data_IF_424225687937
#
_entry.id   IF_424225687937
#
_cell.length_a   1.000
_cell.length_b   1.000
_cell.length_c   1.000
_cell.angle_alpha   90.00
_cell.angle_beta   90.00
_cell.angle_gamma   90.00
#
_symmetry.space_group_name_H-M   'P 1'
#
loop_
_entity.id
_entity.type
_entity.pdbx_description
1 polymer ?
#
# COMPACT_ATOMS: atom_id res chain seq x y z
N UNK A 1 -40.32 21.16 43.11
CA UNK A 1 -39.18 20.46 43.76
C UNK A 1 -38.85 18.84 43.53
N UNK A 2 -40.18 17.79 43.27
CA UNK A 2 -39.71 16.66 42.24
C UNK A 2 -39.04 16.26 41.05
N UNK A 3 -39.13 17.26 40.40
CA UNK A 3 -38.74 17.35 38.49
C UNK A 3 -37.50 17.55 38.69
N UNK A 4 -36.71 18.52 39.83
CA UNK A 4 -35.58 18.65 39.55
C UNK A 4 -34.71 17.55 39.82
N UNK A 5 -34.70 17.20 40.80
CA UNK A 5 -33.94 15.99 41.48
C UNK A 5 -33.85 14.84 40.57
N UNK A 6 -34.71 14.72 39.32
CA UNK A 6 -34.76 13.33 38.54
C UNK A 6 -33.64 14.02 37.49
N UNK A 7 -33.33 15.28 36.92
CA UNK A 7 -32.23 15.51 36.20
C UNK A 7 -31.28 15.97 36.39
N UNK A 8 -30.64 15.81 38.03
CA UNK A 8 -29.55 15.88 38.30
C UNK A 8 -28.36 14.26 38.56
N UNK A 9 -29.71 13.39 38.76
CA UNK A 9 -29.41 11.47 38.78
C UNK A 9 -29.26 11.18 37.03
N UNK A 10 -29.65 11.89 36.12
CA UNK A 10 -29.08 11.36 34.73
C UNK A 10 -27.85 12.13 34.38
N UNK A 11 -27.45 12.79 35.25
CA UNK A 11 -25.93 13.34 35.05
C UNK A 11 -24.85 12.58 35.43
N UNK A 12 -24.65 11.62 36.05
CA UNK A 12 -23.43 10.88 36.69
C UNK A 12 -23.54 9.23 35.60
N UNK A 13 -24.55 9.30 34.73
CA UNK A 13 -24.42 7.71 33.96
C UNK A 13 -23.38 8.44 32.38
N UNK A 14 -22.27 8.83 32.69
CA UNK A 14 -21.76 9.11 31.60
C UNK A 14 -20.55 7.02 31.65
N UNK A 15 -21.42 6.63 30.24
CA UNK A 15 -20.56 5.43 29.92
C UNK A 15 -19.10 5.43 30.17
N UNK A 16 -18.23 5.15 30.78
CA UNK A 16 -16.79 4.71 30.80
C UNK A 16 -16.84 4.12 29.51
N UNK A 17 -16.15 4.65 28.51
CA UNK A 17 -16.00 4.40 27.31
C UNK A 17 -14.44 3.48 27.15
N UNK A 18 -14.42 2.16 27.60
CA UNK A 18 -13.23 1.62 27.45
C UNK A 18 -12.56 1.44 26.43
N UNK A 19 -11.72 2.53 25.97
CA UNK A 19 -11.10 2.45 24.35
C UNK A 19 -10.36 1.24 24.59
N UNK A 20 -10.61 0.23 23.63
CA UNK A 20 -9.66 -0.81 23.72
C UNK A 20 -8.22 -0.60 22.99
N UNK A 21 -7.72 -1.50 23.34
CA UNK A 21 -5.83 -1.32 22.62
C UNK A 21 -6.27 -1.93 20.76
N UNK A 22 -5.32 -1.07 20.00
CA UNK A 22 -5.77 -0.85 18.57
C UNK A 22 -4.73 -0.74 18.67
N UNK A 23 -4.00 -1.61 17.39
CA UNK A 23 -2.69 -1.72 16.26
C UNK A 23 -3.17 -0.62 14.69
N UNK A 24 -1.47 -0.16 14.73
CA UNK A 24 -1.70 0.10 13.39
C UNK A 24 -1.89 -0.88 12.22
N UNK A 25 -2.67 -0.36 11.12
CA UNK A 25 -2.72 -1.47 9.98
C UNK A 25 -1.43 -2.18 10.01
N UNK A 26 -0.75 -1.77 9.37
CA UNK A 26 0.88 -1.72 9.15
C UNK A 26 1.31 -3.65 10.47
N UNK A 27 0.96 -3.05 11.24
CA UNK A 27 1.55 -3.56 12.60
C UNK A 27 0.21 -4.92 12.83
N UNK A 28 0.22 -5.89 12.54
CA UNK A 28 -0.86 -7.22 12.59
C UNK A 28 -0.14 -9.12 11.86
N UNK A 29 -0.55 -9.64 11.59
CA UNK A 29 -0.35 -11.05 10.91
C UNK A 29 0.71 -11.06 10.52
N UNK A 30 1.61 -11.78 9.83
CA UNK A 30 2.34 -12.16 9.02
C UNK A 30 2.86 -11.07 8.98
N UNK A 31 3.29 -10.20 9.44
CA UNK A 31 4.18 -8.82 9.12
C UNK A 31 5.55 -9.29 9.37
N UNK A 32 6.59 -8.43 8.66
CA UNK A 32 8.42 -8.44 9.31
C UNK A 32 8.43 -7.14 10.00
N UNK A 33 9.51 -7.37 10.67
CA UNK A 33 10.05 -6.66 11.87
C UNK A 33 11.26 -6.31 11.43
N UNK A 34 12.06 -5.47 11.19
CA UNK A 34 13.80 -5.59 11.12
C UNK A 34 14.90 -5.96 12.06
N UNK A 35 15.39 -6.90 11.48
CA UNK A 35 16.31 -7.27 12.08
C UNK A 35 17.58 -6.36 12.78
N UNK A 36 18.47 -6.90 13.89
CA UNK A 36 19.40 -6.05 14.26
C UNK A 36 19.50 -4.78 14.80
N UNK A 37 18.17 -4.24 14.84
CA UNK A 37 18.17 -3.19 15.75
C UNK A 37 16.78 -3.23 16.46
N UNK A 38 16.77 -2.00 17.43
CA UNK A 38 15.48 -2.10 18.75
C UNK A 38 13.87 -2.39 17.71
N UNK A 39 13.21 -2.68 18.40
CA UNK A 39 12.48 -3.27 17.41
C UNK A 39 10.90 -2.04 18.21
N UNK A 40 10.36 -1.42 17.48
CA UNK A 40 9.18 -0.23 17.50
C UNK A 40 7.81 -1.12 17.58
N UNK A 41 6.93 -1.46 18.62
CA UNK A 41 5.74 -1.93 18.56
C UNK A 41 5.44 -0.52 19.41
N UNK A 42 4.06 0.41 18.76
CA UNK A 42 3.19 1.06 18.97
C UNK A 42 1.21 1.05 18.72
N UNK A 43 0.82 1.84 19.16
CA UNK A 43 -1.01 1.87 18.80
C UNK A 43 -1.85 2.71 19.76
N UNK A 44 -2.87 2.67 19.94
CA UNK A 44 -3.96 3.21 20.87
C UNK A 44 -4.28 2.60 21.61
N UNK A 45 -4.61 3.10 23.18
CA UNK A 45 -5.30 2.74 23.89
C UNK A 45 -6.05 3.76 25.27
N UNK A 46 -6.87 3.20 25.75
CA UNK A 46 -7.13 4.14 26.90
C UNK A 46 -5.95 4.71 27.96
N UNK A 47 -6.36 6.54 27.51
CA UNK A 47 -5.13 7.18 28.57
C UNK A 47 -4.91 6.72 30.07
N UNK A 48 -3.79 6.44 30.28
CA UNK A 48 -2.90 5.68 31.78
C UNK A 48 -3.52 4.03 31.59
N UNK A 49 -3.81 3.74 30.37
CA UNK A 49 -3.74 1.92 29.96
C UNK A 49 -2.51 1.55 30.35
N UNK A 50 -2.45 0.46 31.21
CA UNK A 50 -1.10 -0.49 31.44
C UNK A 50 -0.95 -1.49 29.98
N UNK A 51 0.28 -0.68 29.19
CA UNK A 51 -0.15 -2.16 28.15
C UNK A 51 0.93 -2.73 27.98
N UNK A 52 1.25 -4.34 28.35
CA UNK A 52 2.06 -5.39 28.12
C UNK A 52 2.81 -6.26 27.02
N UNK A 53 3.64 -5.95 26.07
CA UNK A 53 4.14 -6.55 25.42
C UNK A 53 4.80 -7.77 25.57
N UNK A 54 4.38 -9.25 24.94
CA UNK A 54 5.16 -10.68 25.03
C UNK A 54 5.72 -10.75 23.85
N UNK A 55 7.25 -10.83 23.22
CA UNK A 55 7.72 -10.96 21.50
C UNK A 55 8.93 -11.97 22.21
N UNK A 56 8.61 -13.48 21.66
CA UNK A 56 9.80 -14.04 21.70
C UNK A 56 10.35 -14.07 23.30
N UNK A 57 9.75 -14.65 23.89
CA UNK A 57 10.17 -14.59 25.64
C UNK A 57 10.45 -13.11 25.99
N UNK A 58 10.27 -11.93 25.52
CA UNK A 58 10.66 -10.89 26.14
C UNK A 58 9.46 -10.17 26.15
N UNK A 59 9.12 -9.38 27.21
CA UNK A 59 8.29 -8.56 27.90
C UNK A 59 8.49 -7.18 28.28
N UNK A 60 7.62 -6.31 27.67
CA UNK A 60 8.29 -4.91 28.03
C UNK A 60 6.81 -4.07 28.36
N UNK A 61 6.75 -3.30 29.02
CA UNK A 61 5.84 -2.65 29.94
C UNK A 61 5.94 -1.31 29.43
N UNK A 62 4.42 -0.37 28.81
CA UNK A 62 4.53 0.55 28.79
C UNK A 62 3.54 1.43 29.65
N UNK A 63 2.66 2.54 29.81
CA UNK A 63 1.58 3.00 30.45
C UNK A 63 0.99 4.19 28.87
N UNK A 64 -0.12 3.92 28.37
CA UNK A 64 -0.61 4.49 27.57
C UNK A 64 -0.61 6.10 27.96
N UNK A 65 -0.31 7.13 26.99
CA UNK A 65 0.17 8.90 27.38
C UNK A 65 -1.94 9.48 27.11
N UNK A 66 -1.47 10.49 27.87
CA UNK A 66 -2.76 11.44 27.48
C UNK A 66 -3.59 11.63 26.63
N UNK A 67 -2.52 11.75 25.39
CA UNK A 67 -2.90 11.31 24.06
C UNK A 67 -3.43 10.14 23.13
N UNK A 68 -3.54 9.44 24.02
CA UNK A 68 -4.17 7.85 24.02
C UNK A 68 -3.22 7.17 23.15
N UNK A 69 -2.04 7.62 23.14
CA UNK A 69 -0.96 6.69 22.32
C UNK A 69 0.19 5.90 23.44
N UNK A 70 0.53 4.90 22.93
CA UNK A 70 1.36 4.23 23.47
C UNK A 70 2.55 3.36 22.56
N UNK A 71 3.51 3.42 22.98
CA UNK A 71 4.98 2.41 22.16
C UNK A 71 5.40 2.02 23.53
N UNK A 72 6.50 0.59 22.91
CA UNK A 72 7.14 0.10 23.76
C UNK A 72 8.25 0.24 22.67
N UNK A 73 9.54 -0.75 23.22
CA UNK A 73 11.21 -0.44 22.28
C UNK A 73 11.48 -1.97 22.78
N UNK A 74 10.93 -3.40 22.20
CA UNK A 74 11.79 -4.48 22.51
C UNK A 74 13.26 -4.43 21.59
N UNK A 75 13.82 -5.66 22.17
CA UNK A 75 15.65 -5.58 22.23
C UNK A 75 15.46 -6.27 20.65
N UNK A 76 16.92 -5.56 20.01
CA UNK A 76 17.45 -6.34 18.69
C UNK A 76 17.38 -7.96 18.71
N UNK A 77 16.89 -8.20 17.85
CA UNK A 77 16.56 -9.40 17.33
C UNK A 77 17.38 -9.88 16.08
N UNK A 78 17.85 -11.35 15.81
CA UNK A 78 18.18 -11.71 14.61
C UNK A 78 17.22 -12.29 13.77
N UNK A 79 17.83 -12.55 12.19
CA UNK A 79 16.68 -13.12 11.35
C UNK A 79 16.19 -14.19 12.18
N UNK A 80 14.51 -14.65 11.66
CA UNK A 80 13.99 -15.92 11.95
C UNK A 80 12.83 -15.56 12.43
N UNK A 81 12.24 -16.73 12.74
CA UNK A 81 10.60 -16.48 12.93
C UNK A 81 9.93 -18.19 12.40
N UNK A 82 8.72 -18.00 12.28
CA UNK A 82 8.09 -17.77 13.22
C UNK A 82 7.36 -17.39 14.60
N UNK A 83 6.78 -16.01 14.90
CA UNK A 83 6.93 -15.69 16.03
C UNK A 83 5.41 -15.10 16.42
N UNK A 84 4.92 -15.10 17.80
CA UNK A 84 3.91 -14.90 18.72
C UNK A 84 4.37 -13.70 19.02
N UNK A 85 3.35 -12.29 18.90
CA UNK A 85 3.64 -11.13 19.21
C UNK A 85 2.19 -10.97 20.09
N UNK A 86 2.45 -10.90 21.36
CA UNK A 86 1.46 -10.94 22.54
C UNK A 86 0.98 -9.55 23.30
N UNK A 87 0.28 -8.60 22.54
CA UNK A 87 -0.19 -7.02 23.40
C UNK A 87 -1.34 -7.83 24.27
N UNK A 88 -1.17 -7.02 25.76
CA UNK A 88 -2.15 -6.95 26.71
C UNK A 88 -2.46 -6.09 27.54
N UNK A 89 -3.86 -5.13 27.63
CA UNK A 89 -3.92 -4.01 28.05
C UNK A 89 -5.58 -4.60 28.89
N UNK A 90 -6.25 -3.64 28.64
CA UNK A 90 -7.69 -3.96 28.68
C UNK A 90 -8.60 -5.24 28.47
N UNK A 91 -7.97 -5.11 27.13
CA UNK A 91 -7.96 -6.21 26.04
C UNK A 91 -7.06 -7.22 25.74
N UNK A 92 -7.00 -8.42 24.61
CA UNK A 92 -5.64 -8.91 24.67
C UNK A 92 -5.69 -8.91 22.52
N UNK A 93 -4.67 -8.91 22.07
CA UNK A 93 -4.48 -9.53 20.94
C UNK A 93 -3.20 -9.94 20.48
N UNK A 94 -3.42 -10.52 19.84
CA UNK A 94 -2.32 -11.89 19.67
C UNK A 94 -2.16 -12.20 17.98
N UNK A 95 -0.97 -11.32 17.58
CA UNK A 95 -0.58 -10.88 16.42
C UNK A 95 0.20 -12.63 15.58
N UNK A 96 -0.13 -13.15 14.99
CA UNK A 96 0.93 -14.32 14.18
C UNK A 96 1.16 -14.64 13.66
N UNK A 97 2.67 -15.45 12.89
CA UNK A 97 3.45 -15.68 11.50
C UNK A 97 4.46 -14.04 11.63
N UNK A 98 4.49 -14.13 12.73
CA UNK A 98 5.65 -12.46 12.88
C UNK A 98 7.00 -13.33 12.24
N UNK A 99 7.84 -12.63 11.83
CA UNK A 99 9.18 -12.72 10.98
C UNK A 99 9.93 -11.78 11.55
N UNK A 100 11.31 -11.39 12.01
CA UNK A 100 12.08 -10.78 11.85
C UNK A 100 13.19 -10.98 10.72
N UNK A 101 13.78 -10.12 9.41
CA UNK A 101 13.88 -10.04 8.58
C UNK A 101 14.38 -8.15 8.07
N UNK A 102 14.76 -8.08 6.52
CA UNK A 102 14.95 -7.55 5.79
C UNK A 102 13.66 -6.55 5.43
N UNK A 103 13.80 -5.34 6.25
CA UNK A 103 12.26 -4.90 5.66
C UNK A 103 12.82 -3.27 4.50
N UNK A 104 12.27 -3.66 3.40
CA UNK A 104 12.18 -2.04 2.43
C UNK A 104 11.01 -1.53 2.21
N UNK A 105 11.14 -0.22 1.94
CA UNK A 105 9.85 0.54 1.37
C UNK A 105 10.28 0.46 -0.11
N UNK A 106 8.82 0.30 -0.53
CA UNK A 106 9.34 0.16 -2.18
C UNK A 106 8.24 1.45 -2.22
N UNK A 107 8.95 2.96 -3.28
CA UNK A 107 8.35 3.96 -3.18
C UNK A 107 8.34 4.48 -4.92
N UNK A 108 7.42 5.18 -5.04
CA UNK A 108 7.55 5.61 -6.69
C UNK A 108 6.28 5.64 -7.61
N UNK A 109 6.33 5.51 -8.78
CA UNK A 109 5.06 5.50 -9.69
C UNK A 109 4.93 4.09 -10.18
N UNK A 110 4.05 4.48 -11.52
CA UNK A 110 4.24 3.00 -12.02
C UNK A 110 4.70 1.75 -12.32
N UNK A 111 6.58 2.19 -12.78
CA UNK A 111 7.03 0.70 -13.05
C UNK A 111 7.45 0.53 -11.62
N UNK A 112 7.35 1.01 -10.59
CA UNK A 112 7.46 0.18 -9.03
C UNK A 112 5.29 -0.09 -8.99
N UNK A 113 5.02 0.28 -9.13
CA UNK A 113 3.23 -0.35 -8.85
C UNK A 113 3.28 -1.89 -9.87
N UNK A 114 3.92 -1.77 -11.03
CA UNK A 114 3.66 -3.08 -12.28
C UNK A 114 3.75 -4.44 -11.19
N UNK A 115 2.40 -5.06 -11.56
CA UNK A 115 2.10 -6.24 -10.75
C UNK A 115 2.53 -7.59 -11.84
N UNK A 116 3.14 -8.12 -11.12
CA UNK A 116 3.33 -9.55 -11.28
C UNK A 116 2.22 -10.03 -12.59
N UNK A 117 0.97 -9.69 -12.07
CA UNK A 117 -0.32 -10.50 -13.10
C UNK A 117 -0.51 -9.41 -14.78
N UNK A 118 0.09 -8.68 -14.26
CA UNK A 118 0.35 -8.02 -15.90
C UNK A 118 1.05 -8.52 -16.71
N UNK A 119 2.18 -9.07 -15.81
CA UNK A 119 3.30 -10.07 -16.97
C UNK A 119 3.13 -11.55 -16.71
N UNK A 120 2.10 -12.01 -16.82
CA UNK A 120 2.30 -13.22 -16.53
C UNK A 120 2.00 -14.28 -17.50
N UNK A 121 2.43 -13.57 -18.90
CA UNK A 121 2.32 -14.43 -19.73
C UNK A 121 3.47 -14.89 -19.72
N UNK A 122 4.84 -13.73 -19.10
CA UNK A 122 6.11 -13.98 -19.41
C UNK A 122 6.98 -15.23 -17.93
N UNK A 123 6.10 -14.25 -17.09
CA UNK A 123 6.75 -14.81 -15.71
C UNK A 123 5.13 -15.95 -15.49
N UNK A 124 4.75 -16.89 -16.03
CA UNK A 124 3.93 -18.00 -15.70
C UNK A 124 4.73 -18.84 -14.63
N UNK A 125 5.59 -18.86 -14.94
CA UNK A 125 6.36 -20.22 -14.11
C UNK A 125 6.60 -19.80 -12.76
N UNK A 126 7.30 -18.58 -12.61
CA UNK A 126 7.51 -18.27 -11.48
C UNK A 126 6.54 -17.49 -10.59
N UNK A 127 5.21 -17.31 -11.19
CA UNK A 127 3.42 -17.23 -10.57
C UNK A 127 3.35 -18.75 -9.81
N UNK A 128 3.33 -19.56 -10.93
CA UNK A 128 3.15 -21.08 -10.39
C UNK A 128 3.81 -21.76 -9.57
N UNK A 129 4.64 -21.37 -9.90
CA UNK A 129 5.94 -22.07 -8.34
C UNK A 129 6.43 -21.47 -7.40
N UNK A 130 5.67 -20.29 -7.09
CA UNK A 130 6.41 -19.38 -6.11
C UNK A 130 6.19 -20.22 -4.30
N UNK A 131 7.05 -20.75 -4.20
CA UNK A 131 6.97 -20.54 -2.88
C UNK A 131 7.74 -20.20 -1.79
N UNK A 132 7.83 -18.71 -1.63
CA UNK A 132 8.72 -18.10 -0.71
C UNK A 132 7.74 -17.49 0.46
N UNK A 133 7.45 -18.32 0.97
CA UNK A 133 6.63 -17.85 2.45
C UNK A 133 7.31 -16.66 3.51
N UNK A 134 8.66 -16.50 3.40
CA UNK A 134 9.70 -15.63 3.96
C UNK A 134 9.67 -14.06 3.27
N UNK A 135 8.73 -14.13 2.28
CA UNK A 135 9.20 -12.80 1.34
C UNK A 135 6.96 -12.29 1.73
N UNK A 136 7.26 -11.64 2.16
CA UNK A 136 6.47 -10.47 2.61
C UNK A 136 6.25 -9.36 1.66
N UNK A 137 4.54 -9.17 1.06
CA UNK A 137 4.23 -7.66 1.18
C UNK A 137 2.93 -7.29 1.35
N UNK A 138 3.63 -5.81 2.02
CA UNK A 138 2.16 -5.03 2.46
C UNK A 138 1.94 -4.14 1.24
N UNK A 139 0.85 -3.92 0.53
CA UNK A 139 -0.16 -3.02 -0.05
C UNK A 139 -0.16 -1.74 0.58
N UNK A 140 0.20 -0.91 0.45
CA UNK A 140 -0.29 0.87 0.99
C UNK A 140 -1.53 0.99 0.36
N UNK A 141 -2.45 1.34 0.63
CA UNK A 141 -3.64 1.86 0.22
C UNK A 141 -3.33 3.05 -0.81
N UNK A 142 -3.83 3.34 -1.55
CA UNK A 142 -3.65 4.56 -2.69
C UNK A 142 -4.95 5.58 -2.07
N UNK A 143 -4.65 6.30 -1.36
CA UNK A 143 -5.54 7.47 -0.86
C UNK A 143 -5.19 8.78 -1.19
N UNK A 144 -6.19 9.92 -1.32
CA UNK A 144 -5.75 11.79 -1.24
C UNK A 144 -6.42 12.13 0.13
N UNK A 145 -5.28 12.56 1.18
CA UNK A 145 -5.70 13.57 1.75
C UNK A 145 -4.73 15.03 1.78
N UNK A 146 -4.87 15.92 1.48
CA UNK A 146 -5.00 17.29 1.18
C UNK A 146 -4.41 18.44 2.63
N UNK A 147 -5.39 17.35 2.88
CA UNK A 147 -5.87 18.37 4.65
C UNK A 147 -4.59 18.08 5.95
N UNK A 148 -4.53 16.99 6.25
CA UNK A 148 -3.42 16.59 6.88
C UNK A 148 -3.06 15.20 6.56
N UNK A 149 -1.84 15.06 7.36
CA UNK A 149 -0.96 13.91 7.53
C UNK A 149 -2.22 13.13 8.47
N UNK A 150 -2.31 11.40 7.68
CA UNK A 150 -2.99 10.41 8.35
C UNK A 150 -2.25 10.15 9.39
N UNK A 151 -2.93 9.27 10.46
CA UNK A 151 -1.98 8.56 12.48
C UNK A 151 -1.79 7.27 11.12
N UNK A 152 -3.07 6.68 10.39
CA UNK A 152 -3.09 5.18 10.24
C UNK A 152 -3.45 5.14 8.49
N UNK A 153 -3.49 3.77 8.17
CA UNK A 153 -3.63 3.55 6.59
C UNK A 153 -5.24 3.18 6.66
N UNK A 154 -5.68 3.57 6.12
CA UNK A 154 -7.27 3.04 5.98
C UNK A 154 -7.27 1.16 5.94
N UNK A 155 -6.64 0.71 5.57
CA UNK A 155 -6.46 -0.84 5.29
C UNK A 155 -4.52 -1.21 4.49
N UNK A 156 -5.19 -2.50 4.13
CA UNK A 156 -3.64 -3.27 3.75
C UNK A 156 -3.42 -4.88 4.69
N UNK A 157 -2.92 -5.84 4.16
CA UNK A 157 -2.40 -7.00 4.65
C UNK A 157 -1.01 -7.42 4.12
N UNK A 158 -0.58 -8.13 4.85
CA UNK A 158 0.69 -8.66 4.71
C UNK A 158 0.44 -9.79 3.85
N UNK A 159 0.99 -10.34 2.71
CA UNK A 159 0.79 -11.32 1.98
C UNK A 159 1.99 -11.97 1.84
N UNK A 160 1.67 -13.29 1.59
CA UNK A 160 3.10 -14.19 0.93
C UNK A 160 3.18 -14.18 0.17
N UNK A 161 4.39 -14.40 -0.70
CA UNK A 161 4.68 -14.82 -1.87
C UNK A 161 4.82 -16.26 -2.42
N UNK A 162 3.63 -16.59 -2.76
CA UNK A 162 2.71 -17.94 -2.69
C UNK A 162 2.01 -17.89 -4.39
N UNK A 163 1.82 -18.75 -5.02
CA UNK A 163 1.02 -18.83 -6.28
C UNK A 163 -0.58 -17.53 -6.22
N UNK A 164 -1.12 -18.07 -5.15
CA UNK A 164 -2.19 -17.10 -5.10
C UNK A 164 -2.46 -15.89 -4.54
N UNK A 165 -0.96 -15.20 -4.19
CA UNK A 165 -1.06 -13.76 -4.01
C UNK A 165 0.15 -13.08 -4.81
N UNK A 166 1.02 -13.67 -5.55
CA UNK A 166 2.30 -13.42 -6.38
C UNK A 166 1.68 -12.62 -6.89
N UNK A 167 0.41 -12.79 -7.99
CA UNK A 167 0.08 -11.75 -9.12
C UNK A 167 -0.15 -10.30 -8.94
N UNK A 168 -0.33 -10.27 -7.19
CA UNK A 168 -0.63 -8.69 -6.50
C UNK A 168 0.18 -7.89 -6.64
N UNK A 169 1.89 -8.69 -6.17
CA UNK A 169 3.44 -8.22 -6.16
C UNK A 169 3.81 -6.96 -7.26
N UNK A 170 4.15 -6.32 -7.05
CA UNK A 170 5.40 -5.52 -7.94
C UNK A 170 6.11 -6.68 -8.23
N UNK A 171 6.31 -6.33 -9.53
CA UNK A 171 7.29 -7.24 -10.55
C UNK A 171 8.48 -7.20 -9.82
N UNK A 172 9.27 -5.89 -9.75
CA UNK A 172 10.42 -5.07 -9.78
C UNK A 172 10.55 -5.79 -8.05
N UNK A 173 9.70 -5.27 -7.12
CA UNK A 173 9.62 -5.73 -5.80
C UNK A 173 10.08 -7.07 -5.36
N UNK A 174 8.87 -7.51 -5.62
CA UNK A 174 9.21 -9.58 -5.86
C UNK A 174 10.60 -9.89 -6.74
N UNK A 175 11.40 -9.70 -7.83
CA UNK A 175 12.58 -10.40 -8.34
C UNK A 175 13.44 -9.91 -7.10
N UNK A 176 13.51 -8.72 -6.70
CA UNK A 176 14.35 -7.74 -6.05
C UNK A 176 14.53 -8.73 -4.42
N UNK A 177 13.53 -8.78 -3.93
CA UNK A 177 13.25 -9.69 -2.97
C UNK A 177 13.18 -10.77 -2.76
N UNK A 178 13.53 -11.89 -3.91
CA UNK A 178 13.99 -13.13 -4.45
C UNK A 178 15.05 -13.54 -4.28
N UNK A 179 15.69 -12.69 -5.19
CA UNK A 179 17.04 -12.65 -5.13
C UNK A 179 17.79 -12.35 -4.41
N UNK A 180 17.83 -11.38 -3.33
CA UNK A 180 18.43 -11.19 -1.72
C UNK A 180 17.86 -12.12 -0.97
N UNK A 181 16.67 -12.93 -0.72
CA UNK A 181 16.27 -14.01 0.28
C UNK A 181 17.17 -15.32 -0.95
N UNK A 182 17.16 -15.36 -2.22
CA UNK A 182 18.21 -16.71 -2.58
C UNK A 182 19.31 -16.46 -2.11
N UNK A 183 19.90 -15.54 -2.28
CA UNK A 183 21.50 -14.98 -1.93
C UNK A 183 21.68 -15.02 0.01
N UNK A 184 20.60 -14.61 0.73
CA UNK A 184 21.11 -14.45 2.00
C UNK A 184 20.25 -15.36 2.97
N UNK A 185 18.65 -15.67 2.94
CA UNK A 185 18.18 -16.69 3.15
C UNK A 185 17.73 -15.92 4.64
N UNK A 186 17.12 -14.88 4.54
CA UNK A 186 16.59 -13.69 5.42
C UNK A 186 15.34 -13.22 4.66
N UNK A 187 13.80 -13.58 5.66
CA UNK A 187 12.82 -12.99 5.64
C UNK A 187 13.23 -11.78 4.87
N UNK A 188 12.22 -11.73 3.78
CA UNK A 188 12.34 -10.10 3.28
C UNK A 188 10.77 -8.81 3.25
N UNK A 189 10.67 -8.26 4.18
CA UNK A 189 9.22 -7.20 3.90
C UNK A 189 9.56 -6.52 3.17
N UNK A 190 8.42 -6.49 2.25
CA UNK A 190 8.11 -5.23 1.33
C UNK A 190 7.22 -4.15 1.48
N UNK A 191 7.42 -3.10 2.30
CA UNK A 191 6.26 -1.92 2.16
C UNK A 191 6.25 -1.08 0.94
N UNK A 192 5.22 -1.52 0.19
CA UNK A 192 4.88 -0.89 -0.89
C UNK A 192 4.23 0.12 -1.02
N UNK A 193 4.59 1.43 -0.95
CA UNK A 193 3.97 2.65 -1.22
C UNK A 193 4.01 3.57 -2.16
N UNK A 194 3.76 2.89 -3.58
CA UNK A 194 3.96 2.84 -4.51
C UNK A 194 2.63 3.57 -5.29
N UNK A 195 2.57 4.84 -6.48
CA UNK A 195 1.24 5.18 -6.99
C UNK A 195 1.79 5.61 -8.76
N UNK A 196 0.96 5.16 -9.63
CA UNK A 196 1.27 5.18 -10.93
C UNK A 196 0.72 6.53 -11.60
N UNK A 197 1.45 7.22 -12.16
CA UNK A 197 0.94 8.71 -12.38
C UNK A 197 0.81 10.03 -11.52
N UNK A 198 1.59 9.98 -10.35
CA UNK A 198 1.52 10.73 -9.21
C UNK A 198 3.11 11.44 -9.75
N UNK A 199 3.19 13.01 -9.98
CA UNK A 199 4.27 13.09 -10.11
C UNK A 199 5.30 13.68 -8.80
N UNK A 200 6.50 14.11 -9.13
CA UNK A 200 7.54 14.45 -8.01
C UNK A 200 6.79 15.17 -6.34
N UNK A 201 5.95 16.53 -7.28
CA UNK A 201 5.47 17.14 -5.63
C UNK A 201 4.91 16.64 -5.17
N UNK A 202 3.97 15.59 -5.39
CA UNK A 202 2.95 14.79 -4.84
C UNK A 202 3.78 13.99 -3.50
N UNK A 203 4.92 13.84 -3.28
CA UNK A 203 5.94 12.92 -3.00
C UNK A 203 6.80 13.64 -1.97
N UNK A 204 6.40 15.35 -1.73
CA UNK A 204 7.33 16.48 -1.40
C UNK A 204 6.71 17.21 -0.36
N UNK A 205 7.26 17.41 0.32
CA UNK A 205 6.90 18.04 2.00
C UNK A 205 6.06 19.40 0.88
N UNK A 206 4.87 20.17 1.66
CA UNK A 206 4.66 21.08 1.52
C UNK A 206 5.05 22.37 1.76
N UNK A 207 6.15 21.95 2.50
CA UNK A 207 6.90 23.64 3.00
C UNK A 207 8.23 23.33 1.27
N UNK A 208 8.65 22.30 1.03
CA UNK A 208 9.80 22.10 0.10
C UNK A 208 8.82 22.84 -1.16
N UNK A 209 8.01 22.80 -1.83
CA UNK A 209 7.12 23.21 -2.50
C UNK A 209 7.23 24.69 -2.50
N UNK A 210 7.03 25.44 -1.21
CA UNK A 210 6.74 26.76 -1.72
C UNK A 210 7.86 27.62 -2.44
N UNK A 211 8.98 27.29 -2.48
CA UNK A 211 9.85 27.62 -4.07
C UNK A 211 9.34 27.98 -5.06
N UNK A 212 8.29 26.91 -5.79
CA UNK A 212 7.41 26.54 -6.45
C UNK A 212 6.32 27.45 -7.00
N UNK A 213 6.08 28.42 -6.94
CA UNK A 213 4.80 28.90 -7.02
C UNK A 213 3.84 28.24 -7.67
N UNK A 214 4.39 28.16 -9.52
CA UNK A 214 2.83 27.67 -9.44
C UNK A 214 2.68 26.21 -9.39
N UNK A 215 3.81 25.28 -9.05
CA UNK A 215 3.50 24.24 -8.20
C UNK A 215 2.79 24.50 -7.12
N UNK A 216 3.01 25.39 -6.05
CA UNK A 216 2.53 25.78 -5.39
C UNK A 216 0.80 26.27 -5.42
N UNK A 217 0.60 26.86 -6.24
CA UNK A 217 -1.18 27.47 -6.80
C UNK A 217 -2.01 26.01 -7.02
N UNK A 218 -1.01 24.78 -7.98
CA UNK A 218 -1.88 23.81 -8.29
C UNK A 218 -2.08 23.22 -6.40
N UNK A 219 -1.12 22.70 -5.64
CA UNK A 219 -1.49 21.97 -4.69
C UNK A 219 -3.01 22.97 -3.99
N UNK A 220 -2.88 24.23 -3.93
CA UNK A 220 -3.70 25.12 -3.07
C UNK A 220 -5.04 24.77 -3.62
N UNK A 221 -5.06 24.97 -4.96
CA UNK A 221 -6.19 24.21 -6.05
C UNK A 221 -6.96 23.06 -5.59
N UNK A 222 -5.89 21.81 -5.54
CA UNK A 222 -6.23 20.49 -4.90
C UNK A 222 -6.45 20.28 -3.28
N UNK A 223 -5.69 21.20 -2.77
CA UNK A 223 -7.07 21.59 -1.32
C UNK A 223 -8.61 21.64 -1.64
N UNK A 224 -9.21 22.30 -2.35
CA UNK A 224 -10.10 22.59 -2.59
C UNK A 224 -11.04 21.29 -2.34
N UNK A 225 -11.72 20.93 -1.86
CA UNK A 225 -12.25 19.60 -2.22
C UNK A 225 -13.54 19.90 -3.48
N UNK A 226 -14.34 20.99 -2.94
CA UNK A 226 -15.35 21.20 -4.32
C UNK A 226 -14.66 21.22 -5.00
N UNK A 227 -13.58 21.99 -5.70
CA UNK A 227 -13.18 21.79 -6.80
C UNK A 227 -12.71 20.30 -7.48
N UNK A 228 -12.22 19.36 -6.79
CA UNK A 228 -12.03 18.02 -7.04
C UNK A 228 -12.56 17.27 -7.18
N UNK A 229 -13.44 17.33 -6.34
CA UNK A 229 -15.46 16.40 -6.77
C UNK A 229 -15.63 16.79 -7.43
N UNK A 230 -15.63 17.99 -8.47
CA UNK A 230 -16.59 18.51 -9.98
C UNK A 230 -15.75 17.84 -10.92
N UNK A 231 -14.38 17.95 -10.58
CA UNK A 231 -13.75 17.17 -11.65
C UNK A 231 -13.77 15.85 -11.89
N UNK A 232 -13.87 15.19 -10.20
CA UNK A 232 -14.08 13.23 -10.64
C UNK A 232 -15.31 12.91 -11.03
N UNK A 233 -16.83 14.19 -10.46
CA UNK A 233 -18.45 13.63 -11.03
C UNK A 233 -18.26 13.26 -12.92
N UNK A 234 -16.84 14.66 -13.09
CA UNK A 234 -17.21 14.82 -14.27
C UNK A 234 -16.51 13.87 -15.26
N UNK A 235 -15.13 13.13 -14.73
CA UNK A 235 -14.96 11.74 -15.13
C UNK A 235 -15.49 10.67 -15.07
N UNK A 236 -15.81 10.29 -14.01
CA UNK A 236 -16.73 9.29 -13.58
C UNK A 236 -18.07 9.53 -14.73
N UNK A 237 -18.90 10.29 -15.28
CA UNK A 237 -19.68 10.25 -16.07
C UNK A 237 -19.34 10.04 -17.29
N UNK A 238 -18.34 10.18 -17.78
CA UNK A 238 -17.60 10.22 -19.04
C UNK A 238 -18.25 8.62 -19.71
N UNK A 239 -19.23 8.55 -20.71
CA UNK A 239 -19.36 7.64 -21.08
C UNK A 239 -18.02 6.47 -21.62
N UNK A 240 -17.64 5.23 -20.88
CA UNK A 240 -16.26 4.48 -21.79
C UNK A 240 -16.65 4.34 -22.92
N UNK A 241 -15.96 4.62 -24.32
CA UNK A 241 -15.96 4.44 -25.26
C UNK A 241 -16.31 2.88 -25.37
N UNK A 242 -17.24 1.88 -25.83
CA UNK A 242 -17.08 0.92 -26.32
C UNK A 242 -15.97 0.21 -26.71
N UNK A 243 -14.99 -0.69 -26.18
CA UNK A 243 -13.96 -1.57 -26.51
C UNK A 243 -13.85 -1.72 -28.29
N UNK A 244 -13.46 -1.45 -28.51
CA UNK A 244 -13.03 -2.04 -30.41
C UNK A 244 -13.29 -3.01 -30.71
N UNK A 245 -13.28 -3.96 -31.43
CA UNK A 245 -13.00 -4.95 -31.74
C UNK A 245 -11.88 -5.34 -32.37
N UNK A 246 -10.62 -5.59 -31.89
CA UNK A 246 -9.41 -5.91 -32.42
C UNK A 246 -9.47 -6.83 -33.41
N UNK A 247 -9.86 -6.53 -34.71
CA UNK A 247 -9.60 -7.46 -35.82
C UNK A 247 -7.93 -7.52 -36.40
N UNK A 248 -7.18 -7.06 -35.72
CA UNK A 248 -6.22 -7.90 -35.86
C UNK A 248 -5.57 -9.56 -35.10
N UNK A 249 -6.63 -9.65 -34.18
CA UNK A 249 -6.86 -11.06 -32.99
C UNK A 249 -7.66 -11.45 -34.00
N UNK A 250 -8.88 -11.39 -34.45
CA UNK A 250 -9.67 -12.04 -35.14
C UNK A 250 -9.29 -12.51 -36.69
N UNK A 251 -8.40 -12.02 -37.66
CA UNK A 251 -7.92 -12.00 -38.59
C UNK A 251 -6.77 -12.81 -38.75
N UNK A 252 -6.21 -12.70 -37.43
CA UNK A 252 -4.97 -13.67 -37.27
C UNK A 252 -3.74 -12.58 -37.70
N UNK A 253 -3.76 -11.59 -38.32
CA UNK A 253 -2.66 -9.97 -38.59
C UNK A 253 -1.77 -10.42 -38.06
N UNK A 254 -1.14 -11.02 -36.86
CA UNK A 254 0.04 -11.48 -35.96
C UNK A 254 0.36 -12.64 -36.77
N UNK A 255 -0.11 -13.67 -37.40
CA UNK A 255 0.44 -14.79 -38.39
C UNK A 255 1.78 -14.42 -39.14
N UNK A 256 2.85 -14.61 -39.20
CA UNK A 256 4.01 -14.35 -40.04
C UNK A 256 3.86 -14.63 -41.46
N UNK A 257 2.61 -15.44 -42.11
CA UNK A 257 1.77 -15.92 -43.70
C UNK A 257 0.94 -14.87 -43.75
N UNK A 258 0.60 -13.48 -42.55
CA UNK A 258 -0.39 -12.94 -43.28
C UNK A 258 0.03 -11.81 -44.13
N UNK A 259 -1.07 -11.74 -45.01
CA UNK A 259 0.24 -10.47 -46.30
C UNK A 259 -0.93 -9.36 -46.52
N UNK A 260 -0.41 -8.09 -45.65
CA UNK A 260 -1.18 -7.28 -45.22
C UNK A 260 -1.91 -6.06 -46.69
N UNK A 261 -3.22 -6.34 -46.76
CA UNK A 261 -3.55 -5.57 -47.85
C UNK A 261 -3.94 -3.97 -47.71
N UNK A 262 -3.50 -3.03 -48.17
CA UNK A 262 -3.87 -1.77 -48.34
C UNK A 262 -3.00 -0.94 -46.84
N UNK A 263 -2.20 -1.50 -46.30
CA UNK A 263 -1.89 -0.95 -45.27
C UNK A 263 -1.30 0.46 -45.79
N UNK A 264 -0.73 1.29 -45.00
CA UNK A 264 -0.26 2.05 -44.78
C UNK A 264 1.30 1.97 -44.00
N UNK A 265 2.13 2.29 -44.46
CA UNK A 265 3.98 2.27 -44.18
C UNK A 265 3.62 3.20 -43.35
N UNK A 266 4.59 2.34 -42.09
CA UNK A 266 5.01 3.28 -41.00
C UNK A 266 6.42 3.59 -41.15
N UNK A 267 7.28 4.92 -40.70
CA UNK A 267 8.62 5.03 -40.49
C UNK A 267 9.17 4.61 -38.99
N UNK A 268 10.43 3.67 -38.60
CA UNK A 268 10.62 3.44 -37.39
C UNK A 268 12.20 3.61 -37.61
N UNK A 269 12.84 4.46 -37.04
CA UNK A 269 11.82 5.30 -35.36
C UNK A 269 11.46 6.43 -35.55
N UNK A 270 10.08 6.46 -35.13
CA UNK A 270 9.05 8.15 -35.14
C UNK A 270 8.10 7.63 -34.73
N UNK A 271 7.34 8.69 -34.30
CA UNK A 271 5.94 9.05 -33.65
C UNK A 271 4.38 8.19 -34.59
N UNK A 272 3.76 7.83 -34.62
CA UNK A 272 2.45 7.76 -35.32
C UNK A 272 1.68 8.83 -35.21
N UNK A 273 1.51 9.76 -34.19
CA UNK A 273 1.13 10.91 -34.15
C UNK A 273 1.33 11.76 -35.73
N UNK A 274 2.79 11.84 -35.34
CA UNK A 274 3.50 12.69 -37.01
C UNK A 274 2.83 11.72 -38.36
N UNK A 275 3.01 10.72 -38.26
CA UNK A 275 2.36 9.98 -39.37
C UNK A 275 1.24 9.45 -39.91
N UNK A 276 0.10 10.27 -39.34
CA UNK A 276 -1.07 10.55 -39.58
C UNK A 276 -1.64 10.02 -38.44
N UNK A 277 -1.39 9.24 -37.61
CA UNK A 277 -2.38 8.18 -36.31
C UNK A 277 -2.36 9.39 -34.94
N UNK A 278 -3.44 10.29 -35.56
CA UNK A 278 -3.36 11.27 -34.53
C UNK A 278 -4.44 11.04 -33.30
N UNK A 279 -4.15 11.90 -32.09
CA UNK A 279 -4.80 11.14 -31.05
C UNK A 279 -5.28 9.98 -30.36
N UNK A 280 -4.53 9.06 -30.35
CA UNK A 280 -4.86 7.53 -30.87
C UNK A 280 -3.89 7.00 -29.34
N UNK A 281 -4.56 6.78 -28.28
CA UNK A 281 -3.95 5.92 -26.97
C UNK A 281 -4.26 4.77 -27.42
N UNK A 282 -3.86 4.10 -27.66
CA UNK A 282 -3.85 2.30 -27.95
C UNK A 282 -2.83 1.44 -28.53
N UNK A 283 -3.71 0.36 -29.33
CA UNK A 283 -2.66 -0.33 -30.25
C UNK A 283 -3.04 -0.06 -31.84
N UNK A 284 -1.88 -0.10 -32.30
CA UNK A 284 -1.86 -0.24 -33.79
C UNK A 284 -1.14 -1.57 -34.39
N UNK A 285 -1.80 -2.04 -35.33
CA UNK A 285 -1.76 -2.89 -36.55
C UNK A 285 -1.08 -1.98 -37.75
N UNK A 286 0.89 -2.18 -38.13
CA UNK A 286 1.01 -1.22 -38.91
C UNK A 286 1.95 -2.60 -39.70
#
# INVERSE_FOLDING_TARGET
MKSFFLAILLSFLSPVLFAQVKLPKLVRDSMILQRDTKLNIWGWAAPGEKISVLFNNKTVKTTTAEDGKWSVQLPSMKAGGPYTLSITGNNQIVLKDVLVGDVWLCAGQSNMVHQMGIHDVLYDADIAKANYPQIRHFWVPNVTNMQAPQEDLPGGFWKAATPTNLRDFSAVAYFFAKKIYDKYGVPIGLINASWGGTPIEAWMSEESIKEFPAILSTVQKNKDTAYVNGINRTAFNAPRPAQPEDKGMKESWFNPSYNPKGWRTINIPGYWEDQGIKDLDGVVWY
#
